data_IF_314213379292
#
_entry.id   IF_314213379292
#
_cell.length_a   1.000
_cell.length_b   1.000
_cell.length_c   1.000
_cell.angle_alpha   90.00
_cell.angle_beta   90.00
_cell.angle_gamma   90.00
#
_symmetry.space_group_name_H-M   'P 1'
#
loop_
_entity.id
_entity.type
_entity.pdbx_description
1 polymer ?
#
# COMPACT_ATOMS: atom_id res chain seq x y z
N UNK A 1 -8.11 -8.83 -12.76
CA UNK A 1 -7.31 -9.26 -12.44
C UNK A 1 -6.83 -8.53 -11.18
N UNK A 2 -5.82 -9.19 -10.41
CA UNK A 2 -5.47 -8.85 -8.99
C UNK A 2 -5.03 -6.77 -8.72
N UNK A 3 -4.26 -6.35 -10.21
CA UNK A 3 -3.95 -5.20 -10.04
C UNK A 3 -5.77 -4.28 -10.25
N UNK A 4 -6.38 -4.81 -11.03
CA UNK A 4 -7.54 -3.95 -10.91
C UNK A 4 -8.42 -3.96 -9.76
N UNK A 5 -8.06 -5.03 -8.56
CA UNK A 5 -8.81 -4.92 -7.53
C UNK A 5 -7.98 -4.06 -6.80
N UNK A 6 -6.72 -4.38 -6.96
CA UNK A 6 -6.04 -3.16 -5.66
C UNK A 6 -6.28 -2.04 -6.60
N UNK A 7 -6.06 -1.34 -7.49
CA UNK A 7 -6.79 0.05 -7.69
C UNK A 7 -8.17 0.16 -6.93
N UNK A 8 -8.82 -0.52 -7.06
CA UNK A 8 -10.35 -0.56 -6.79
C UNK A 8 -10.29 0.31 -5.14
N UNK A 9 -9.57 -1.05 -4.25
CA UNK A 9 -9.35 -0.95 -2.50
C UNK A 9 -8.27 -0.01 -2.45
N UNK A 10 -7.56 1.15 -3.45
CA UNK A 10 -6.99 2.17 -3.40
C UNK A 10 -7.62 3.20 -3.23
N UNK A 11 -8.27 3.53 -4.22
CA UNK A 11 -9.08 4.16 -4.37
C UNK A 11 -10.69 4.40 -3.33
N UNK A 12 -10.72 2.95 -2.73
CA UNK A 12 -12.03 3.48 -1.29
C UNK A 12 -10.89 3.99 -0.29
N UNK A 13 -9.40 3.34 -0.30
CA UNK A 13 -9.00 4.11 0.68
C UNK A 13 -8.73 5.81 1.07
N UNK A 14 -8.52 5.63 -0.38
CA UNK A 14 -8.47 7.08 -0.15
C UNK A 14 -9.54 8.08 -0.48
N UNK A 15 -10.51 7.42 0.00
CA UNK A 15 -11.95 8.19 -0.22
C UNK A 15 -11.96 8.03 1.04
N UNK A 16 -12.13 6.71 2.10
CA UNK A 16 -11.72 7.05 3.60
C UNK A 16 -10.86 8.13 4.29
N UNK A 17 -10.14 8.14 3.71
CA UNK A 17 -8.86 9.30 3.99
C UNK A 17 -9.25 10.60 3.95
N UNK A 18 -10.20 11.16 2.93
CA UNK A 18 -10.49 12.40 2.66
C UNK A 18 -11.27 12.74 3.48
N UNK A 19 -12.40 11.65 3.74
CA UNK A 19 -13.54 12.04 4.44
C UNK A 19 -12.98 12.03 6.15
N UNK A 20 -11.96 11.17 6.54
CA UNK A 20 -11.50 11.68 7.67
C UNK A 20 -10.92 13.30 7.72
N UNK A 21 -10.17 13.39 6.83
CA UNK A 21 -9.70 15.07 6.38
C UNK A 21 -10.66 16.09 6.98
N UNK A 22 -11.98 16.00 6.28
CA UNK A 22 -13.07 16.21 6.28
C UNK A 22 -13.72 16.52 7.87
N UNK A 23 -13.85 15.30 8.51
CA UNK A 23 -13.78 15.55 9.73
C UNK A 23 -13.15 16.27 10.58
N UNK A 24 -12.00 16.07 10.35
CA UNK A 24 -10.63 16.83 11.40
C UNK A 24 -10.80 18.67 11.01
N UNK A 25 -11.08 19.02 9.67
CA UNK A 25 -11.40 20.41 9.71
C UNK A 25 -12.92 21.04 10.03
N UNK A 26 -13.90 19.93 10.63
CA UNK A 26 -14.91 20.06 11.24
C UNK A 26 -15.20 20.35 12.45
N UNK A 27 -14.30 18.98 12.95
CA UNK A 27 -14.40 18.53 14.82
C UNK A 27 -12.95 18.91 15.16
N UNK A 28 -11.82 19.21 14.12
CA UNK A 28 -10.48 19.38 15.02
C UNK A 28 -9.97 18.12 15.05
N UNK A 29 -8.35 18.19 15.81
CA UNK A 29 -7.97 16.89 15.43
C UNK A 29 -8.23 16.47 17.17
N UNK A 30 -8.24 14.78 17.26
CA UNK A 30 -8.41 14.33 18.22
C UNK A 30 -8.38 12.67 18.45
N UNK A 31 -8.17 11.92 19.63
CA UNK A 31 -7.74 10.60 19.42
C UNK A 31 -8.31 9.87 18.27
N UNK A 32 -9.92 10.19 18.09
CA UNK A 32 -10.57 9.15 17.28
C UNK A 32 -10.22 9.50 16.00
N UNK A 33 -10.00 10.55 15.56
CA UNK A 33 -9.27 11.29 14.17
C UNK A 33 -8.36 10.58 14.01
N UNK A 34 -7.12 10.52 14.70
CA UNK A 34 -6.11 9.95 14.57
C UNK A 34 -6.08 8.29 14.71
N UNK A 35 -6.62 7.82 15.21
CA UNK A 35 -6.69 6.32 14.86
C UNK A 35 -7.70 6.12 13.77
N UNK A 36 -8.32 6.64 13.30
CA UNK A 36 -8.85 6.67 12.49
C UNK A 36 -7.84 6.64 10.77
N UNK A 37 -6.82 7.57 11.11
CA UNK A 37 -5.58 7.85 9.95
C UNK A 37 -5.07 6.68 9.64
N UNK A 38 -4.00 6.68 11.11
CA UNK A 38 -3.62 5.04 11.48
C UNK A 38 -4.07 3.88 10.63
N UNK A 39 -5.36 3.34 11.51
CA UNK A 39 -6.15 2.26 10.36
C UNK A 39 -5.88 2.68 9.05
N UNK A 40 -6.39 3.69 8.56
CA UNK A 40 -6.02 3.76 6.63
C UNK A 40 -4.62 3.98 6.78
N UNK A 41 -3.92 3.90 7.24
CA UNK A 41 -2.30 3.73 6.83
C UNK A 41 -1.82 2.32 6.52
N UNK A 42 -2.36 1.75 7.89
CA UNK A 42 -1.64 0.50 8.14
C UNK A 42 -2.74 -0.32 7.17
N UNK A 43 -3.95 -0.30 6.86
CA UNK A 43 -4.60 -0.69 5.24
C UNK A 43 -3.60 -0.52 3.98
N UNK A 44 -3.25 0.22 3.91
CA UNK A 44 -2.79 1.04 2.75
C UNK A 44 -1.32 0.30 2.48
N UNK A 45 -0.49 -0.06 3.49
CA UNK A 45 1.03 -0.29 3.82
C UNK A 45 0.27 -2.33 3.62
N UNK A 46 -0.67 -2.45 4.23
CA UNK A 46 -1.23 -4.12 3.74
C UNK A 46 -1.44 -4.23 2.14
N UNK A 47 -1.89 -3.40 1.82
CA UNK A 47 -2.29 -3.53 0.04
C UNK A 47 -1.03 -3.53 -0.90
N UNK A 48 -0.58 -2.51 -0.17
CA UNK A 48 1.47 -2.29 -0.92
C UNK A 48 1.88 -3.33 -0.60
N UNK A 49 1.51 -4.61 0.46
CA UNK A 49 2.32 -5.68 0.44
C UNK A 49 1.93 -6.64 -0.07
N UNK A 50 0.71 -6.73 -0.53
CA UNK A 50 -0.16 -7.54 -1.42
C UNK A 50 0.56 -7.42 -2.43
N UNK A 51 0.60 -6.31 -3.21
CA UNK A 51 1.11 -5.82 -4.26
C UNK A 51 2.23 -6.48 -4.47
N UNK A 52 3.33 -6.02 -3.82
CA UNK A 52 5.24 -6.36 -3.61
C UNK A 52 4.71 -8.11 -4.20
N UNK A 53 3.72 -8.74 -3.17
CA UNK A 53 4.11 -10.02 -3.10
C UNK A 53 3.47 -10.99 -4.45
N UNK A 54 2.54 -9.87 -5.12
CA UNK A 54 1.68 -10.79 -6.35
C UNK A 54 2.95 -10.20 -7.48
N UNK A 55 3.48 -9.10 -7.30
CA UNK A 55 4.45 -8.86 -8.30
C UNK A 55 5.60 -9.76 -7.95
N UNK A 56 6.34 -10.13 -6.82
CA UNK A 56 7.08 -11.23 -6.98
C UNK A 56 6.62 -12.18 -7.48
N UNK A 57 5.50 -12.82 -7.18
CA UNK A 57 5.28 -14.23 -8.38
C UNK A 57 5.19 -14.21 -9.24
N UNK A 58 4.52 -13.09 -10.02
CA UNK A 58 5.31 -12.88 -11.65
C UNK A 58 6.43 -12.87 -11.97
N UNK A 59 7.34 -12.05 -10.97
CA UNK A 59 8.62 -12.09 -11.62
C UNK A 59 9.26 -13.78 -11.43
N UNK A 60 8.81 -14.25 -10.37
CA UNK A 60 9.18 -15.82 -10.03
C UNK A 60 8.96 -16.61 -11.25
N UNK A 61 8.04 -16.06 -11.89
CA UNK A 61 7.75 -17.20 -13.01
C UNK A 61 7.60 -16.88 -14.27
N UNK A 62 7.56 -15.44 -14.51
CA UNK A 62 8.54 -15.19 -15.62
C UNK A 62 10.39 -14.96 -16.11
N UNK A 63 10.96 -15.32 -14.94
CA UNK A 63 12.40 -15.43 -14.95
C UNK A 63 12.72 -16.75 -14.11
N UNK A 64 13.82 -17.14 -14.28
CA UNK A 64 14.60 -18.13 -13.99
C UNK A 64 16.22 -17.87 -13.31
N UNK A 65 16.16 -16.89 -14.17
CA UNK A 65 17.90 -16.70 -13.37
C UNK A 65 17.92 -15.76 -12.86
N UNK A 66 18.74 -16.11 -11.76
CA UNK A 66 19.22 -15.62 -10.19
C UNK A 66 20.02 -14.08 -10.17
N UNK A 67 20.57 -14.15 -11.08
CA UNK A 67 21.65 -13.04 -11.69
C UNK A 67 20.75 -11.61 -10.99
N UNK A 68 19.35 -11.64 -11.66
CA UNK A 68 18.23 -10.68 -11.09
C UNK A 68 17.97 -10.16 -10.06
N UNK A 69 18.00 -11.24 -9.19
CA UNK A 69 18.08 -11.29 -7.91
C UNK A 69 18.65 -10.38 -6.95
N UNK A 70 20.25 -10.64 -7.29
CA UNK A 70 21.47 -10.13 -6.88
C UNK A 70 21.48 -8.24 -6.95
N UNK A 71 20.81 -7.85 -7.97
CA UNK A 71 20.68 -6.73 -8.20
C UNK A 71 20.22 -5.62 -7.04
N UNK A 72 18.41 -6.09 -6.78
CA UNK A 72 17.76 -5.49 -6.05
C UNK A 72 18.34 -5.23 -4.61
N UNK A 73 19.41 -6.01 -3.93
CA UNK A 73 19.76 -6.14 -2.76
C UNK A 73 20.52 -4.77 -2.50
N UNK A 74 21.48 -4.40 -3.86
CA UNK A 74 22.30 -3.97 -4.30
C UNK A 74 22.02 -1.89 -4.08
N UNK A 75 20.45 -1.89 -4.52
CA UNK A 75 20.32 -0.75 -4.42
C UNK A 75 19.34 -0.67 -2.96
N UNK A 76 19.22 -1.13 -1.68
CA UNK A 76 18.90 -1.10 -0.85
C UNK A 76 19.83 -0.35 0.04
N UNK A 77 20.74 -1.21 -0.42
CA UNK A 77 22.20 -0.39 0.70
C UNK A 77 23.19 0.90 0.61
N UNK A 78 21.91 1.26 -0.66
CA UNK A 78 22.47 2.97 -0.24
C UNK A 78 21.65 3.65 0.47
#
# INVERSE_FOLDING_TARGET
>A
DYFHVFKKQWYDLEKDEEKIKQDMQAYGLNDIVVDQFIQIYQNKIGLLKQLQTEIDKMNLRARRHPGFVNQAPTYLKM
#
